data_IF_730534628960
#
_entry.id   IF_730534628960
#
_cell.length_a   1.000
_cell.length_b   1.000
_cell.length_c   1.000
_cell.angle_alpha   90.00
_cell.angle_beta   90.00
_cell.angle_gamma   90.00
#
_symmetry.space_group_name_H-M   'P 1'
#
loop_
_entity.id
_entity.type
_entity.pdbx_description
1 polymer ?
#
# COMPACT_ATOMS: atom_id res chain seq x y z
N UNK A 1 -7.99 5.62 -23.77
CA UNK A 1 -8.12 4.44 -23.33
C UNK A 1 -7.37 4.41 -21.69
N UNK A 2 -8.34 3.89 -20.99
CA UNK A 2 -7.78 3.98 -19.38
C UNK A 2 -6.89 3.49 -18.50
N UNK A 3 -6.02 4.13 -18.27
CA UNK A 3 -4.54 3.86 -18.08
C UNK A 3 -4.72 3.44 -16.89
N UNK A 4 -5.90 2.28 -16.34
CA UNK A 4 -6.49 1.87 -14.80
C UNK A 4 -5.18 1.05 -14.46
N UNK A 5 -4.41 0.25 -14.87
CA UNK A 5 -3.49 -0.76 -14.41
C UNK A 5 -1.87 -0.66 -14.96
N UNK A 6 -1.33 0.28 -15.89
CA UNK A 6 -0.07 0.32 -16.48
C UNK A 6 0.69 0.21 -15.48
N UNK A 7 0.82 1.01 -14.13
CA UNK A 7 1.91 0.87 -12.90
C UNK A 7 1.72 0.38 -12.06
N UNK A 8 2.61 -0.20 -11.40
CA UNK A 8 3.12 -1.09 -10.61
C UNK A 8 2.63 -0.82 -8.73
N UNK A 9 1.60 -1.19 -8.66
CA UNK A 9 1.04 -0.74 -7.68
C UNK A 9 1.50 -1.71 -6.20
N UNK A 10 2.05 -1.86 -4.94
CA UNK A 10 2.73 -2.00 -4.48
C UNK A 10 2.49 -1.87 -2.93
N UNK A 11 1.35 -2.17 -2.66
CA UNK A 11 0.99 -1.67 -1.37
C UNK A 11 1.18 -2.05 -0.07
N UNK A 12 1.72 -1.40 0.63
CA UNK A 12 2.59 -1.08 1.58
C UNK A 12 2.26 -1.03 2.99
N UNK A 13 1.62 -1.71 4.50
CA UNK A 13 1.12 -1.49 5.37
C UNK A 13 2.39 -1.29 6.57
N UNK A 14 1.97 -0.37 7.40
CA UNK A 14 2.66 -0.02 8.97
C UNK A 14 1.81 -1.02 9.88
N UNK A 15 2.31 -1.59 11.08
CA UNK A 15 1.99 -2.00 12.17
C UNK A 15 3.08 -1.61 13.27
N UNK A 16 2.22 -0.70 13.76
CA UNK A 16 3.49 -0.18 15.26
C UNK A 16 2.50 -0.96 16.12
N UNK A 17 3.64 -0.45 17.53
CA UNK A 17 3.35 -1.33 19.03
C UNK A 17 1.95 -1.13 19.67
N UNK A 18 1.21 -0.01 18.87
CA UNK A 18 -0.08 0.80 19.50
C UNK A 18 -1.56 0.00 18.79
N UNK A 19 -0.53 -0.48 17.79
CA UNK A 19 -1.80 -1.49 16.94
C UNK A 19 -2.88 -2.74 17.77
N UNK A 20 -3.83 -2.98 17.72
CA UNK A 20 -4.90 -3.98 17.98
C UNK A 20 -4.13 -5.22 16.64
N UNK A 21 -3.41 -6.14 17.43
CA UNK A 21 -2.92 -7.26 16.41
C UNK A 21 -3.95 -8.01 15.54
N UNK A 22 -5.07 -8.30 16.33
CA UNK A 22 -6.31 -8.99 16.20
C UNK A 22 -7.19 -8.46 14.87
N UNK A 23 -7.24 -7.01 15.23
CA UNK A 23 -7.97 -6.52 14.38
C UNK A 23 -6.88 -6.06 13.05
N UNK A 24 -6.28 -5.41 13.45
CA UNK A 24 -5.08 -5.62 12.05
C UNK A 24 -5.08 -6.92 11.07
N UNK A 25 -4.64 -8.01 11.72
CA UNK A 25 -4.39 -9.80 11.18
C UNK A 25 -5.10 -10.33 10.29
N UNK A 26 -6.74 -9.96 10.78
CA UNK A 26 -7.96 -9.94 10.56
C UNK A 26 -8.21 -8.99 9.01
N UNK A 27 -7.58 -7.74 9.44
CA UNK A 27 -8.19 -6.84 8.25
C UNK A 27 -7.21 -7.34 6.81
N UNK A 28 -5.81 -7.34 6.87
CA UNK A 28 -4.74 -7.91 6.55
C UNK A 28 -5.12 -9.33 5.63
N UNK A 29 -5.67 -10.09 6.21
CA UNK A 29 -6.41 -10.83 5.33
C UNK A 29 -7.47 -10.81 4.50
N UNK A 30 -8.20 -10.07 5.14
CA UNK A 30 -9.89 -9.87 4.40
C UNK A 30 -8.98 -9.21 2.71
N UNK A 31 -7.88 -7.92 3.33
CA UNK A 31 -7.23 -7.40 1.86
C UNK A 31 -6.72 -8.49 1.09
N UNK A 32 -5.59 -8.69 1.76
CA UNK A 32 -4.74 -10.03 1.07
C UNK A 32 -5.88 -11.17 0.42
N UNK A 33 -6.72 -11.49 0.53
CA UNK A 33 -7.54 -12.83 -0.26
C UNK A 33 -8.39 -12.10 -0.63
N UNK A 34 -8.81 -10.78 -1.17
CA UNK A 34 -9.47 -10.45 -1.91
C UNK A 34 -8.78 -10.30 -3.70
N UNK A 35 -9.95 -11.24 -4.79
CA UNK A 35 -9.54 -11.60 -5.48
C UNK A 35 -8.45 -12.15 -5.67
N UNK A 36 -7.63 -13.10 -4.78
CA UNK A 36 -6.91 -13.65 -4.65
C UNK A 36 -5.84 -13.25 -4.53
N UNK A 37 -5.96 -11.82 -4.27
CA UNK A 37 -4.61 -11.13 -3.93
C UNK A 37 -4.29 -10.25 -5.22
N UNK A 38 -5.22 -10.09 -6.33
CA UNK A 38 -4.37 -9.61 -7.82
C UNK A 38 -4.45 -8.54 -7.80
N UNK A 39 -5.60 -7.62 -6.62
CA UNK A 39 -6.15 -6.28 -6.38
C UNK A 39 -4.74 -5.44 -6.66
N UNK A 40 -4.65 -4.18 -7.04
CA UNK A 40 -3.91 -3.29 -6.97
C UNK A 40 -3.74 -2.69 -5.31
N UNK A 41 -4.38 -2.92 -4.61
CA UNK A 41 -4.41 -2.35 -2.94
C UNK A 41 -4.71 -3.62 -2.60
N UNK A 42 -4.34 -4.81 -3.14
CA UNK A 42 -4.32 -5.96 -1.98
C UNK A 42 -2.43 -6.02 -1.13
N UNK A 43 -2.92 -6.04 0.14
CA UNK A 43 -1.54 -5.37 0.64
C UNK A 43 -0.34 -6.87 0.41
N UNK A 44 0.64 -6.25 -0.22
CA UNK A 44 1.69 -7.37 -0.67
C UNK A 44 2.88 -7.16 0.63
N UNK A 45 3.29 -5.78 1.11
CA UNK A 45 4.60 -5.89 2.30
C UNK A 45 3.99 -5.25 3.55
N UNK A 46 4.21 -5.91 4.57
CA UNK A 46 4.27 -5.46 5.71
C UNK A 46 5.20 -5.18 6.83
N UNK A 47 5.32 -4.18 7.28
CA UNK A 47 6.45 -2.85 7.54
C UNK A 47 6.13 -3.20 9.00
N UNK A 48 6.49 -4.20 10.40
CA UNK A 48 5.73 -4.66 11.31
C UNK A 48 6.94 -3.94 12.54
N UNK A 49 6.91 -3.23 13.71
CA UNK A 49 7.60 -3.07 14.72
C UNK A 49 8.21 -4.34 15.34
N UNK A 50 9.53 -4.21 15.75
CA UNK A 50 9.91 -4.95 16.47
C UNK A 50 9.78 -5.64 17.49
N UNK A 51 9.12 -4.73 18.24
CA UNK A 51 8.31 -5.49 19.81
C UNK A 51 7.89 -6.19 19.47
N UNK A 52 6.58 -6.05 18.64
CA UNK A 52 5.43 -6.65 18.22
C UNK A 52 5.48 -7.87 17.35
N UNK A 53 6.26 -8.08 16.94
CA UNK A 53 6.97 -8.60 15.67
C UNK A 53 6.22 -10.40 15.43
N UNK A 54 6.72 -10.83 17.18
CA UNK A 54 7.02 -12.32 16.65
C UNK A 54 4.96 -12.05 17.28
N UNK A 55 4.24 -11.50 17.77
CA UNK A 55 2.64 -11.53 18.01
C UNK A 55 2.17 -11.54 16.85
N UNK A 56 2.32 -10.18 16.05
CA UNK A 56 1.69 -10.29 15.02
C UNK A 56 1.94 -11.08 14.28
N UNK A 57 3.19 -11.92 13.77
CA UNK A 57 2.86 -12.99 12.58
C UNK A 57 2.27 -14.18 13.41
N UNK A 58 2.16 -14.27 14.64
CA UNK A 58 1.61 -15.64 15.20
C UNK A 58 -0.38 -14.79 15.01
N UNK A 59 -0.92 -13.93 14.94
CA UNK A 59 -2.09 -13.20 14.54
C UNK A 59 -2.19 -13.55 13.13
N UNK A 60 -1.61 -13.50 12.45
CA UNK A 60 -1.70 -13.52 10.63
C UNK A 60 -1.51 -15.20 11.05
N UNK A 61 -1.09 -15.89 11.24
CA UNK A 61 -1.09 -17.70 11.41
C UNK A 61 -2.29 -18.02 11.92
N UNK A 62 -2.54 -17.08 12.82
CA UNK A 62 -4.14 -17.36 13.67
C UNK A 62 -5.81 -16.82 12.59
N UNK A 63 -5.34 -16.21 11.66
CA UNK A 63 -6.06 -15.81 10.68
C UNK A 63 -5.80 -16.83 8.84
N UNK A 64 -5.56 -17.54 9.41
CA UNK A 64 -5.01 -18.74 8.67
C UNK A 64 -3.71 -18.26 7.52
N UNK A 65 -2.55 -17.41 7.83
CA UNK A 65 -1.52 -17.37 6.64
C UNK A 65 -0.56 -18.23 7.32
N UNK A 66 0.55 -18.57 6.71
CA UNK A 66 1.76 -19.71 6.22
C UNK A 66 3.08 -18.90 5.88
N UNK A 67 3.90 -18.92 7.34
CA UNK A 67 4.80 -18.48 6.73
C UNK A 67 5.91 -19.22 6.48
N UNK A 68 6.36 -19.02 5.07
CA UNK A 68 7.23 -20.35 4.50
C UNK A 68 8.62 -19.78 5.07
N UNK A 69 9.37 -21.22 4.82
CA UNK A 69 10.53 -21.41 5.37
C UNK A 69 11.37 -20.52 4.63
N UNK A 70 12.90 -20.63 3.98
CA UNK A 70 13.91 -20.07 3.73
C UNK A 70 14.11 -20.73 1.91
N UNK A 71 13.79 -22.08 2.29
CA UNK A 71 13.42 -23.43 0.99
C UNK A 71 12.33 -23.02 0.41
N UNK A 72 11.50 -22.83 0.62
CA UNK A 72 10.29 -22.95 0.59
C UNK A 72 9.81 -21.25 -0.41
N UNK A 73 10.57 -20.17 0.12
CA UNK A 73 10.90 -18.86 -0.21
C UNK A 73 11.66 -18.71 -1.16
N UNK A 74 12.64 -19.67 -1.30
CA UNK A 74 13.69 -19.36 -2.43
C UNK A 74 12.37 -20.18 -3.95
N UNK A 75 12.17 -21.60 -3.68
CA UNK A 75 11.11 -21.99 -4.55
C UNK A 75 10.51 -20.88 -5.53
N UNK A 76 9.46 -20.02 -4.40
CA UNK A 76 8.53 -19.39 -4.67
C UNK A 76 9.14 -18.19 -5.58
N UNK A 77 10.34 -17.69 -5.18
CA UNK A 77 11.08 -16.37 -5.94
C UNK A 77 11.31 -17.24 -7.48
N UNK A 78 11.81 -18.40 -7.54
CA UNK A 78 12.42 -18.62 -8.84
C UNK A 78 10.65 -18.91 -9.72
N UNK A 79 9.64 -19.36 -9.28
CA UNK A 79 8.56 -19.25 -10.12
C UNK A 79 7.75 -18.09 -10.42
N UNK A 80 7.75 -17.34 -9.64
CA UNK A 80 6.72 -16.25 -9.46
C UNK A 80 7.53 -14.78 -10.15
N UNK A 81 8.54 -15.05 -10.71
CA UNK A 81 9.28 -14.26 -11.60
C UNK A 81 10.01 -14.83 -13.21
N UNK A 82 9.95 -14.64 -13.93
CA UNK A 82 10.69 -14.70 -15.09
C UNK A 82 12.47 -14.46 -15.14
N UNK A 83 13.18 -14.55 -16.34
CA UNK A 83 14.75 -14.06 -16.01
C UNK A 83 14.40 -12.83 -16.61
N UNK A 84 13.55 -12.28 -17.10
CA UNK A 84 13.48 -10.37 -16.98
C UNK A 84 12.97 -9.79 -15.81
N UNK A 85 12.11 -10.78 -15.15
CA UNK A 85 11.87 -10.08 -13.70
C UNK A 85 10.25 -9.83 -13.79
N UNK A 86 9.88 -10.23 -15.01
CA UNK A 86 8.52 -9.48 -14.88
C UNK A 86 7.41 -10.77 -14.23
N UNK A 87 6.42 -10.48 -13.55
CA UNK A 87 5.91 -11.84 -13.10
C UNK A 87 5.13 -12.41 -13.84
N UNK A 88 5.12 -13.70 -13.51
CA UNK A 88 4.65 -15.36 -14.43
C UNK A 88 3.27 -15.17 -14.39
N UNK A 89 2.57 -15.03 -15.45
CA UNK A 89 1.71 -15.37 -15.50
C UNK A 89 0.36 -16.10 -14.57
N UNK A 90 1.07 -17.95 -14.60
CA UNK A 90 1.03 -19.36 -13.79
C UNK A 90 0.81 -18.49 -12.21
N UNK A 91 0.94 -17.60 -12.03
CA UNK A 91 1.33 -17.28 -10.72
C UNK A 91 0.56 -16.01 -9.89
N UNK A 92 0.12 -15.27 -10.91
CA UNK A 92 -0.94 -13.95 -10.73
C UNK A 92 -2.30 -14.76 -10.34
N UNK A 93 -3.11 -14.04 -9.56
CA UNK A 93 -4.32 -14.60 -8.64
C UNK A 93 -4.47 -15.77 -8.44
N UNK A 94 -3.81 -16.28 -7.66
CA UNK A 94 -3.47 -17.77 -7.49
C UNK A 94 -4.34 -18.09 -6.03
N UNK A 95 -4.76 -19.25 -5.46
CA UNK A 95 -4.40 -19.78 -4.39
C UNK A 95 -3.86 -19.82 -3.84
N UNK A 96 -3.24 -19.66 -2.82
CA UNK A 96 -2.04 -19.94 -1.79
C UNK A 96 -1.43 -22.09 -1.74
N UNK A 97 -2.54 -22.85 -2.02
CA UNK A 97 -2.50 -23.84 -2.27
C UNK A 97 -1.84 -24.24 -3.98
N UNK A 98 -2.34 -23.30 -4.52
CA UNK A 98 -2.07 -23.49 -6.12
C UNK A 98 -0.70 -22.80 -6.36
N UNK A 99 -0.76 -21.94 -5.69
CA UNK A 99 0.83 -21.13 -5.81
C UNK A 99 1.93 -22.04 -4.99
N UNK A 100 1.93 -22.72 -4.11
CA UNK A 100 2.69 -23.69 -3.33
C UNK A 100 3.07 -25.09 -4.36
N UNK A 101 1.97 -25.15 -5.24
CA UNK A 101 2.02 -26.44 -6.00
C UNK A 101 3.01 -26.19 -7.30
N UNK A 102 2.51 -24.85 -7.63
CA UNK A 102 3.88 -24.66 -8.96
C UNK A 102 5.01 -24.29 -8.37
N UNK A 103 5.41 -23.83 -6.96
CA UNK A 103 6.72 -23.81 -6.75
C UNK A 103 7.29 -25.03 -5.85
N UNK A 104 6.24 -26.61 -6.04
CA UNK A 104 7.08 -27.32 -5.66
C UNK A 104 7.07 -27.93 -4.27
N UNK A 105 6.04 -27.57 -3.81
CA UNK A 105 5.70 -27.67 -1.95
C UNK A 105 3.92 -27.49 -1.90
N UNK A 106 3.49 -28.29 -0.97
CA UNK A 106 2.26 -28.29 -0.32
C UNK A 106 2.34 -27.76 1.22
N UNK A 107 1.19 -27.44 1.24
CA UNK A 107 0.57 -26.28 2.34
C UNK A 107 -0.77 -27.05 2.53
N UNK A 108 -1.71 -26.69 4.08
CA UNK A 108 -2.73 -27.03 4.38
C UNK A 108 -3.73 -26.19 3.68
N UNK A 109 -4.84 -27.16 3.33
CA UNK A 109 -6.24 -26.43 2.64
C UNK A 109 -6.68 -25.12 3.35
N UNK A 110 -6.37 -25.11 4.92
CA UNK A 110 -7.13 -24.05 5.61
C UNK A 110 -6.31 -23.02 5.24
N UNK A 111 -5.17 -22.82 4.30
CA UNK A 111 -4.65 -21.62 4.40
C UNK A 111 -5.09 -20.90 3.47
N UNK A 112 -5.08 -19.36 3.95
CA UNK A 112 -5.50 -18.40 2.47
C UNK A 112 -4.30 -17.63 2.45
N UNK A 113 -3.32 -17.55 2.64
CA UNK A 113 -2.48 -16.20 2.41
C UNK A 113 -1.03 -16.89 3.12
N UNK A 114 -0.21 -16.62 1.86
CA UNK A 114 1.48 -16.73 2.15
C UNK A 114 2.65 -15.40 2.73
N UNK A 115 3.04 -16.10 3.56
CA UNK A 115 4.00 -14.97 4.41
C UNK A 115 5.44 -15.38 3.93
N UNK A 116 6.48 -14.48 3.46
CA UNK A 116 7.65 -14.75 3.46
C UNK A 116 8.54 -13.68 3.79
N UNK A 117 9.40 -13.42 5.12
CA UNK A 117 10.23 -13.06 5.54
C UNK A 117 11.49 -12.21 4.57
N UNK A 118 11.47 -10.56 4.55
CA UNK A 118 12.03 -10.08 3.64
C UNK A 118 13.00 -8.79 4.44
N UNK A 119 13.44 -8.98 5.54
CA UNK A 119 14.45 -8.42 6.36
C UNK A 119 15.40 -8.04 5.71
N UNK A 120 15.63 -6.62 5.90
CA UNK A 120 16.60 -6.24 5.27
C UNK A 120 17.16 -6.13 3.89
N UNK A 121 16.20 -6.86 2.90
CA UNK A 121 16.02 -7.34 1.54
C UNK A 121 15.26 -6.42 0.88
N UNK A 122 15.66 -5.27 0.71
CA UNK A 122 14.80 -3.89 0.12
C UNK A 122 15.48 -3.39 -1.03
N UNK A 123 14.81 -3.51 -2.22
CA UNK A 123 15.53 -2.79 -3.85
C UNK A 123 15.07 -3.76 -4.22
N UNK A 124 15.42 -3.22 -5.98
CA UNK A 124 14.82 -3.76 -7.08
C UNK A 124 15.70 -5.36 -7.26
N UNK A 125 16.86 -5.07 -6.96
CA UNK A 125 17.42 -6.64 -6.56
C UNK A 125 16.92 -7.87 -5.79
N UNK A 126 16.01 -7.39 -4.77
CA UNK A 126 14.99 -8.02 -4.25
C UNK A 126 13.30 -8.02 -5.15
N UNK A 127 13.30 -9.28 -5.57
CA UNK A 127 12.22 -9.78 -6.24
C UNK A 127 10.95 -9.17 -5.01
N UNK A 128 10.72 -9.74 -3.58
CA UNK A 128 9.77 -9.95 -3.08
C UNK A 128 9.71 -8.55 -2.41
N UNK A 129 10.54 -7.59 -2.87
CA UNK A 129 10.12 -5.63 -2.79
C UNK A 129 9.05 -4.76 -3.48
N UNK A 130 9.15 -6.32 -4.97
CA UNK A 130 7.90 -5.71 -6.24
C UNK A 130 6.37 -6.31 -5.58
N UNK A 131 5.66 -5.92 -6.75
CA UNK A 131 3.99 -6.14 -6.60
C UNK A 131 3.96 -7.64 -6.47
N UNK A 132 3.15 -8.47 -5.86
CA UNK A 132 2.92 -10.06 -5.79
C UNK A 132 2.00 -10.63 -6.78
N UNK A 133 1.41 -9.11 -7.08
CA UNK A 133 -0.25 -10.02 -7.68
C UNK A 133 -1.18 -11.15 -7.32
N UNK A 134 -0.62 -11.81 -6.54
CA UNK A 134 -1.27 -13.05 -5.60
C UNK A 134 -1.25 -12.94 -4.29
N UNK A 135 -1.99 -14.12 -3.53
CA UNK A 135 -1.86 -14.50 -2.26
C UNK A 135 -0.98 -14.71 -0.99
N UNK A 136 0.25 -13.55 -1.30
CA UNK A 136 1.71 -13.97 -1.13
C UNK A 136 2.40 -12.37 -0.88
N UNK A 137 2.54 -12.13 0.74
CA UNK A 137 3.19 -11.10 1.39
C UNK A 137 4.61 -10.85 1.87
N UNK A 138 5.08 -9.88 1.71
CA UNK A 138 6.48 -9.78 2.64
C UNK A 138 6.42 -9.44 3.50
N UNK A 139 7.12 -9.61 4.64
CA UNK A 139 6.85 -9.32 6.11
C UNK A 139 8.58 -8.31 6.05
N UNK A 140 8.20 -7.52 7.15
CA UNK A 140 9.86 -6.39 7.07
C UNK A 140 9.61 -6.01 8.74
N UNK A 141 10.70 -5.86 9.25
CA UNK A 141 10.76 -5.07 10.61
C UNK A 141 11.23 -3.67 10.43
N UNK A 142 10.88 -3.06 11.40
CA UNK A 142 11.44 -1.43 12.32
C UNK A 142 11.76 -1.93 13.12
N UNK A 143 12.94 -1.25 13.91
CA UNK A 143 12.90 -0.49 15.41
C UNK A 143 12.38 0.51 15.52
N UNK A 144 12.51 1.60 15.46
CA UNK A 144 12.03 3.21 15.60
C UNK A 144 11.14 3.68 14.36
N UNK A 145 9.89 4.36 14.78
CA UNK A 145 9.36 4.84 13.41
C UNK A 145 9.92 5.34 12.39
N UNK A 146 10.92 6.06 12.34
CA UNK A 146 11.61 6.93 11.51
C UNK A 146 12.34 5.52 10.52
N UNK A 147 12.21 4.33 11.10
CA UNK A 147 13.05 3.12 10.11
C UNK A 147 11.73 2.92 9.42
N UNK A 148 10.58 2.54 9.57
CA UNK A 148 9.30 2.08 9.16
C UNK A 148 9.13 3.06 7.86
N UNK A 149 9.63 4.53 8.06
CA UNK A 149 9.29 5.90 7.10
C UNK A 149 10.30 5.77 6.16
N UNK A 150 11.44 5.05 5.93
CA UNK A 150 12.95 4.76 5.66
C UNK A 150 12.18 3.26 4.51
N UNK A 151 12.02 2.37 5.07
CA UNK A 151 11.69 1.19 4.56
C UNK A 151 10.22 1.74 3.46
N UNK A 152 9.42 2.40 3.83
CA UNK A 152 8.21 2.52 3.07
C UNK A 152 8.77 3.24 1.83
N UNK A 153 9.92 4.61 1.73
CA UNK A 153 10.60 4.83 0.32
C UNK A 153 10.90 3.93 -0.26
N UNK A 154 11.69 3.35 0.21
CA UNK A 154 12.67 2.20 -0.54
C UNK A 154 11.41 1.69 -1.29
N UNK A 155 10.55 1.02 -0.80
CA UNK A 155 9.81 -0.28 -1.46
C UNK A 155 9.09 0.26 -1.99
N UNK A 156 8.41 1.81 -2.05
CA UNK A 156 8.04 2.70 -2.79
C UNK A 156 8.96 2.69 -4.15
N UNK A 157 10.29 3.07 -4.09
CA UNK A 157 11.25 2.94 -5.34
C UNK A 157 11.71 2.09 -6.10
N UNK A 158 11.11 0.93 -5.62
CA UNK A 158 10.99 -0.26 -6.73
C UNK A 158 9.71 -0.18 -7.41
N UNK A 159 8.30 -0.09 -6.68
CA UNK A 159 7.13 0.46 -7.35
C UNK A 159 6.02 0.91 -6.50
N UNK A 160 4.75 1.12 -7.00
CA UNK A 160 3.52 1.35 -6.72
C UNK A 160 3.68 2.85 -5.98
N UNK A 161 4.26 4.06 -6.40
CA UNK A 161 4.29 5.34 -6.14
C UNK A 161 2.96 5.48 -6.62
N UNK A 162 2.04 6.48 -5.62
CA UNK A 162 1.18 7.41 -6.09
C UNK A 162 -0.47 6.21 -5.83
N UNK A 163 -0.20 4.77 -5.56
CA UNK A 163 -1.88 4.31 -5.46
C UNK A 163 -2.27 4.26 -3.89
N UNK A 164 -1.76 3.69 -2.89
CA UNK A 164 -2.11 3.62 -1.51
C UNK A 164 -1.23 3.04 -0.64
N UNK A 165 -0.92 3.44 0.96
CA UNK A 165 -0.48 2.36 2.09
C UNK A 165 -1.68 2.09 2.82
N UNK A 166 -1.16 1.16 3.88
CA UNK A 166 -2.08 1.23 5.40
C UNK A 166 -1.51 1.50 6.12
N UNK A 167 -1.86 2.31 7.99
CA UNK A 167 -1.52 1.97 8.66
C UNK A 167 -1.86 1.21 9.85
N UNK A 168 -1.89 0.55 10.85
CA UNK A 168 -2.55 0.21 11.62
C UNK A 168 -1.59 0.54 12.99
N UNK A 169 -2.06 1.72 13.70
CA UNK A 169 -1.90 2.74 14.87
C UNK A 169 -3.07 3.75 15.16
N UNK A 170 -2.62 3.55 16.39
CA UNK A 170 -3.79 4.78 17.54
C UNK A 170 -2.42 5.97 17.55
N UNK A 171 -1.41 5.92 17.48
CA UNK A 171 -0.80 7.03 17.25
C UNK A 171 -0.84 8.43 16.14
N UNK A 172 -1.65 9.16 16.56
CA UNK A 172 -1.62 10.06 15.28
C UNK A 172 -0.29 10.63 14.82
N UNK A 173 0.44 10.88 16.09
CA UNK A 173 2.13 11.05 15.55
C UNK A 173 2.36 10.55 14.08
N UNK A 174 2.43 9.11 14.37
CA UNK A 174 2.65 8.14 13.52
C UNK A 174 2.47 8.04 12.06
N UNK A 175 0.52 8.27 12.39
CA UNK A 175 -0.47 8.27 11.19
C UNK A 175 0.66 9.83 10.45
N UNK A 176 0.49 11.18 10.90
CA UNK A 176 1.01 12.19 10.16
C UNK A 176 2.14 11.90 9.73
N UNK A 177 3.18 11.57 10.30
CA UNK A 177 4.43 11.09 9.85
C UNK A 177 4.74 10.32 8.73
N UNK A 178 3.98 8.89 8.73
CA UNK A 178 3.72 8.05 7.70
C UNK A 178 3.53 9.23 6.21
N UNK A 179 2.00 9.82 6.55
CA UNK A 179 1.05 10.83 5.68
C UNK A 179 2.23 12.15 4.72
N UNK A 180 3.01 12.32 5.40
CA UNK A 180 3.67 13.27 5.31
C UNK A 180 4.56 12.91 4.06
N UNK A 181 5.45 11.75 4.21
CA UNK A 181 6.12 10.92 3.26
C UNK A 181 6.24 9.67 2.29
N UNK A 182 4.64 9.18 2.21
CA UNK A 182 4.37 7.88 1.62
C UNK A 182 3.95 8.60 0.03
N UNK A 183 4.71 8.68 -0.59
CA UNK A 183 4.23 8.85 -1.95
C UNK A 183 3.26 8.29 -2.39
N UNK A 184 1.99 8.61 -1.89
CA UNK A 184 0.60 7.95 -2.21
C UNK A 184 -0.57 8.88 -1.88
N UNK A 185 -1.60 8.46 -3.33
CA UNK A 185 -2.75 9.47 -2.82
C UNK A 185 -4.06 8.80 -1.94
N UNK A 186 -3.79 7.72 -1.05
CA UNK A 186 -4.45 7.27 -0.41
C UNK A 186 -3.69 6.52 0.80
N UNK A 187 -3.86 6.90 2.21
CA UNK A 187 -3.81 5.86 3.05
C UNK A 187 -4.94 5.67 4.09
N UNK A 188 -4.81 4.29 4.26
CA UNK A 188 -5.85 3.69 5.14
C UNK A 188 -5.27 3.45 6.50
N UNK A 189 -6.04 3.97 7.59
CA UNK A 189 -6.37 3.77 8.82
C UNK A 189 -7.15 2.61 9.44
N UNK A 190 -6.03 1.61 9.85
CA UNK A 190 -6.86 0.28 10.66
C UNK A 190 -8.01 0.04 10.01
N UNK A 191 -8.00 0.01 8.13
CA UNK A 191 -8.84 -0.98 7.23
C UNK A 191 -8.19 -1.95 6.48
N UNK A 192 -9.14 -2.55 5.67
CA UNK A 192 -8.80 -3.44 4.75
C UNK A 192 -8.33 -2.92 3.41
N UNK A 193 -7.28 -2.52 3.01
CA UNK A 193 -6.89 -1.87 2.01
C UNK A 193 -7.69 -2.22 0.96
N UNK A 194 -8.04 -3.58 0.23
CA UNK A 194 -8.08 -3.91 -1.22
C UNK A 194 -10.11 -3.53 -0.72
N UNK A 195 -10.49 -3.02 0.14
CA UNK A 195 -11.84 -2.89 0.31
C UNK A 195 -12.22 -1.61 0.48
N UNK A 196 -11.17 -0.78 1.23
CA UNK A 196 -11.27 0.84 1.87
C UNK A 196 -11.30 1.51 0.82
N UNK A 197 -10.31 1.63 0.01
CA UNK A 197 -9.47 2.22 -1.00
C UNK A 197 -10.60 3.29 -2.18
N UNK A 198 -11.64 1.56 -2.14
CA UNK A 198 -12.64 1.85 -3.46
C UNK A 198 -13.93 3.04 -2.77
N UNK A 199 -13.98 3.30 -1.17
CA UNK A 199 -14.70 3.81 -0.77
C UNK A 199 -15.26 2.73 -0.15
N UNK A 200 -16.03 3.02 1.33
CA UNK A 200 -17.11 2.24 2.17
C UNK A 200 -17.65 2.99 2.98
N UNK A 201 -18.84 2.05 2.87
CA UNK A 201 -19.74 3.22 3.97
C UNK A 201 -19.24 3.02 5.22
N UNK A 202 -18.00 3.39 5.88
CA UNK A 202 -17.54 3.20 7.30
C UNK A 202 -16.40 4.36 6.86
N UNK A 203 -16.13 4.64 5.63
CA UNK A 203 -14.73 5.88 5.81
C UNK A 203 -14.63 6.90 4.90
N UNK A 204 -16.26 7.38 4.67
CA UNK A 204 -16.75 8.41 3.84
C UNK A 204 -16.18 8.66 2.11
N UNK A 205 -15.07 7.66 1.93
CA UNK A 205 -14.77 8.27 0.78
C UNK A 205 -15.56 7.72 -0.36
N UNK A 206 -15.53 8.52 -1.72
CA UNK A 206 -16.20 8.57 -2.88
C UNK A 206 -16.23 6.55 -3.09
N UNK A 207 -17.62 5.90 -3.31
CA UNK A 207 -17.04 4.99 -4.06
C UNK A 207 -17.31 4.60 -5.52
N UNK A 208 -16.31 3.85 -5.76
CA UNK A 208 -15.71 3.67 -7.14
C UNK A 208 -14.42 2.87 -7.22
N UNK A 209 -14.76 2.17 -8.65
CA UNK A 209 -13.71 0.84 -9.16
C UNK A 209 -12.53 1.68 -9.72
N UNK A 210 -12.62 3.05 -9.82
CA UNK A 210 -11.18 3.56 -10.80
C UNK A 210 -10.91 4.83 -9.43
N UNK A 211 -9.11 4.62 -9.45
CA UNK A 211 -8.37 4.75 -8.67
C UNK A 211 -7.36 5.84 -9.33
N UNK A 212 -7.41 7.35 -9.09
CA UNK A 212 -6.64 7.96 -9.35
C UNK A 212 -4.91 7.91 -9.01
N UNK A 213 -4.22 7.96 -9.52
CA UNK A 213 -2.48 7.71 -8.50
C UNK A 213 -1.80 8.77 -8.47
N UNK A 214 -2.21 10.08 -8.96
CA UNK A 214 -1.81 11.70 -9.25
C UNK A 214 -0.49 11.76 -9.78
N UNK A 215 0.24 12.70 -9.54
CA UNK A 215 1.68 12.99 -10.01
C UNK A 215 2.61 11.74 -9.95
N UNK A 216 2.01 11.15 -9.21
CA UNK A 216 3.41 10.10 -7.85
C UNK A 216 3.34 9.10 -9.44
N UNK A 217 2.25 8.55 -9.51
CA UNK A 217 1.50 7.95 -10.75
C UNK A 217 1.65 7.63 -12.34
N UNK A 218 1.92 9.73 -12.84
CA UNK A 218 1.41 10.05 -13.78
C UNK A 218 0.09 10.38 -14.16
N UNK A 219 -1.14 10.73 -13.10
CA UNK A 219 -2.32 10.47 -13.47
C UNK A 219 -2.64 11.80 -13.05
N UNK A 220 -3.89 12.36 -13.76
CA UNK A 220 -4.43 13.14 -14.13
C UNK A 220 -5.16 14.32 -12.51
N UNK A 221 -5.33 12.97 -12.08
CA UNK A 221 -5.77 13.07 -10.98
C UNK A 221 -5.79 11.94 -9.63
N UNK A 222 -5.67 12.30 -8.47
CA UNK A 222 -5.33 11.61 -6.80
C UNK A 222 -6.59 10.97 -6.30
N UNK A 223 -7.88 11.39 -7.35
CA UNK A 223 -8.95 11.42 -6.54
C UNK A 223 -9.51 9.67 -6.51
N UNK A 224 -10.68 9.11 -5.96
CA UNK A 224 -11.46 8.64 -6.73
C UNK A 224 -12.46 9.27 -7.57
N UNK A 225 -12.11 7.97 -8.37
CA UNK A 225 -13.24 8.74 -10.16
C UNK A 225 -14.51 8.21 -9.74
N UNK A 226 -15.50 9.82 -10.21
CA UNK A 226 -17.02 10.02 -9.66
C UNK A 226 -17.24 10.43 -11.37
N UNK A 227 -18.49 10.99 -11.18
CA UNK A 227 -19.32 11.11 -12.28
C UNK A 227 -18.41 13.05 -12.53
N UNK A 228 -17.87 13.81 -11.72
CA UNK A 228 -17.54 14.77 -11.63
C UNK A 228 -16.25 15.06 -12.89
N UNK A 229 -15.84 14.13 -12.62
CA UNK A 229 -14.27 13.33 -13.55
C UNK A 229 -14.49 13.62 -14.93
N UNK A 230 -16.00 13.28 -15.40
CA UNK A 230 -16.83 12.90 -16.79
C UNK A 230 -17.42 13.71 -17.30
N UNK A 231 -17.21 15.10 -16.44
CA UNK A 231 -18.30 16.45 -16.80
C UNK A 231 -17.20 17.55 -17.38
N UNK A 232 -17.34 18.47 -18.25
CA UNK A 232 -17.25 19.56 -18.62
C UNK A 232 -17.67 20.44 -18.06
N UNK A 233 -16.73 21.82 -17.27
CA UNK A 233 -17.76 22.92 -16.90
C UNK A 233 -17.32 24.30 -17.47
N UNK A 234 -17.81 25.09 -17.89
CA UNK A 234 -17.84 26.49 -18.26
C UNK A 234 -17.80 27.46 -17.79
N UNK A 235 -16.76 27.73 -17.32
CA UNK A 235 -17.14 28.74 -16.19
C UNK A 235 -17.26 30.49 -16.54
N UNK A 236 -18.00 31.16 -16.10
CA UNK A 236 -19.03 32.57 -16.20
C UNK A 236 -18.51 33.03 -15.64
N UNK A 237 -17.04 33.68 -15.84
CA UNK A 237 -16.72 35.23 -14.79
C UNK A 237 -17.37 36.25 -15.34
N UNK A 238 -17.85 36.80 -13.76
CA UNK A 238 -18.21 38.09 -14.03
C UNK A 238 -17.41 39.47 -13.07
N UNK A 239 -17.24 40.73 -13.39
CA UNK A 239 -16.66 41.18 -13.11
C UNK A 239 -17.38 41.75 -11.47
N UNK A 240 -16.40 41.63 -10.28
CA UNK A 240 -16.60 41.56 -8.85
C UNK A 240 -16.01 43.21 -8.30
N UNK A 241 -16.28 43.60 -7.24
CA UNK A 241 -15.76 44.88 -6.36
C UNK A 241 -14.08 44.06 -6.35
N UNK A 242 -12.71 44.80 -6.69
CA UNK A 242 -11.59 44.61 -6.31
C UNK A 242 -11.44 44.32 -4.94
N UNK A 243 -11.19 42.85 -4.32
CA UNK A 243 -11.13 42.47 -3.10
C UNK A 243 -9.49 41.65 -3.25
N UNK A 244 -9.24 43.25 -3.54
CA UNK A 244 -7.01 42.51 -3.56
C UNK A 244 -5.98 42.44 -1.68
N UNK A 245 -5.96 41.25 -1.40
CA UNK A 245 -4.66 41.61 -0.07
C UNK A 245 -3.85 42.28 -0.13
N UNK A 246 -3.79 43.24 0.90
CA UNK A 246 -2.73 43.63 1.48
C UNK A 246 -1.49 42.67 1.31
N UNK A 247 -0.45 43.00 1.02
CA UNK A 247 1.06 42.34 1.22
C UNK A 247 1.05 41.83 2.40
N UNK A 248 0.66 42.70 3.46
CA UNK A 248 0.91 42.06 4.76
C UNK A 248 0.13 40.85 5.26
N UNK A 249 -1.44 40.71 4.40
CA UNK A 249 -2.29 39.50 4.42
C UNK A 249 -1.87 38.83 4.35
N UNK A 250 -1.00 38.96 2.97
CA UNK A 250 -0.31 37.50 2.06
C UNK A 250 1.35 37.03 2.65
N UNK A 251 1.69 38.32 2.79
CA UNK A 251 3.02 37.89 3.60
C UNK A 251 3.16 37.66 4.78
N UNK A 252 2.23 38.20 5.73
CA UNK A 252 2.22 37.91 7.30
C UNK A 252 3.58 38.46 7.62
N UNK A 253 4.22 37.31 8.95
CA UNK A 253 5.90 37.44 9.56
C UNK A 253 6.83 37.92 8.47
N UNK A 254 6.76 37.51 7.07
CA UNK A 254 7.74 37.98 6.04
C UNK A 254 7.62 39.01 5.12
N UNK A 255 6.50 40.36 6.02
CA UNK A 255 6.72 41.47 5.61
C UNK A 255 7.62 42.32 6.06
N UNK A 256 8.35 43.03 4.88
CA UNK A 256 9.73 43.75 5.45
C UNK A 256 10.79 43.52 6.31
N UNK A 257 10.87 41.88 6.02
CA UNK A 257 11.99 40.88 6.14
C UNK A 257 13.15 41.42 4.75
N UNK A 258 14.13 42.00 5.14
CA UNK A 258 15.31 41.65 3.85
C UNK A 258 15.07 40.08 3.39
N UNK A 259 15.06 39.77 2.34
CA UNK A 259 16.05 38.67 1.98
C UNK A 259 17.11 38.35 2.16
N UNK A 260 17.96 37.68 2.73
CA UNK A 260 19.65 38.14 3.32
C UNK A 260 20.47 36.87 2.20
#
# INVERSE_FOLDING_TARGET
>A
GSEMCIRDSNSTIVVDETADLNEAAKNIMISKTSDFGSGCSADGNIVIQKSIYRNMVSELKANNGYLCNSAEKELLSRVMWDDKENRTFSTIACKPQQLALVAGFEIPEHIKFLMVENNGQIGKEHKFSKEKLTTLMALYYFEEFPDALNIIQKIYEVGGKGHSCGIYSTSDKNIDALARVAPVSRMMVRQPQSKSNAGSWTNGMPMTSSLGCGIWGGNITNENVTMKHMMNYTWVSKPIQEDRPSERELFGEFFGQEVA
#
